data_IF_055967894336
#
_entry.id   IF_055967894336
#
_cell.length_a   1.000
_cell.length_b   1.000
_cell.length_c   1.000
_cell.angle_alpha   90.00
_cell.angle_beta   90.00
_cell.angle_gamma   90.00
#
_symmetry.space_group_name_H-M   'P 1'
#
loop_
_entity.id
_entity.type
_entity.pdbx_description
1 polymer ?
#
# COMPACT_ATOMS: atom_id res chain seq x y z
N UNK A 1 -13.69 39.76 -23.81
CA UNK A 1 -12.22 39.89 -23.99
C UNK A 1 -11.81 39.71 -23.24
N UNK A 2 -12.06 41.33 -21.81
CA UNK A 2 -11.08 40.69 -20.77
C UNK A 2 -12.12 40.44 -20.00
N UNK A 3 -13.12 39.80 -19.37
CA UNK A 3 -14.05 39.16 -18.57
C UNK A 3 -13.12 37.61 -18.88
N UNK A 4 -12.81 36.75 -20.27
CA UNK A 4 -12.43 35.50 -20.56
C UNK A 4 -10.71 35.61 -20.07
N UNK A 5 -10.05 36.86 -20.19
CA UNK A 5 -9.00 37.35 -19.41
C UNK A 5 -8.63 37.01 -17.79
N UNK A 6 -9.68 37.50 -17.21
CA UNK A 6 -9.91 37.82 -15.63
C UNK A 6 -10.62 36.43 -15.45
N UNK A 7 -10.96 35.60 -16.27
CA UNK A 7 -11.63 33.77 -15.59
C UNK A 7 -10.37 33.53 -15.50
N UNK A 8 -9.09 33.14 -16.75
CA UNK A 8 -8.30 33.03 -17.25
C UNK A 8 -6.95 32.92 -15.68
N UNK A 9 -7.01 34.09 -15.40
CA UNK A 9 -6.06 34.71 -14.38
C UNK A 9 -6.64 34.30 -13.33
N UNK A 10 -8.18 34.19 -12.75
CA UNK A 10 -8.78 33.62 -11.44
C UNK A 10 -8.22 32.02 -11.56
N UNK A 11 -8.82 31.24 -12.61
CA UNK A 11 -8.32 29.62 -12.53
C UNK A 11 -6.96 29.14 -13.04
N UNK A 12 -6.10 30.08 -12.92
CA UNK A 12 -4.73 29.88 -13.50
C UNK A 12 -4.62 28.95 -14.38
N UNK A 13 -5.48 28.84 -15.43
CA UNK A 13 -5.47 28.28 -16.58
C UNK A 13 -4.39 28.61 -17.73
N UNK A 14 -3.55 29.75 -17.92
CA UNK A 14 -2.71 30.36 -18.72
C UNK A 14 -1.33 28.89 -18.57
N UNK A 15 -1.23 28.61 -17.29
CA UNK A 15 -0.24 27.25 -17.06
C UNK A 15 -0.77 25.59 -17.45
N UNK A 16 -2.11 25.82 -17.79
CA UNK A 16 -2.47 24.60 -17.79
C UNK A 16 -2.34 24.18 -18.97
N UNK A 17 -2.45 24.76 -20.22
CA UNK A 17 -1.76 23.93 -21.42
C UNK A 17 -0.04 23.57 -21.54
N UNK A 18 0.56 24.54 -21.01
CA UNK A 18 1.86 24.41 -20.65
C UNK A 18 2.19 22.98 -19.75
N UNK A 19 1.87 23.18 -18.44
CA UNK A 19 1.51 21.72 -18.01
C UNK A 19 0.95 20.44 -18.49
N UNK A 20 -0.10 20.64 -19.17
CA UNK A 20 -0.53 19.35 -20.03
C UNK A 20 0.33 18.74 -21.15
N UNK A 21 0.59 19.83 -21.72
CA UNK A 21 1.71 19.47 -22.92
C UNK A 21 3.02 19.01 -22.34
N UNK A 22 3.65 19.49 -21.21
CA UNK A 22 4.67 18.65 -20.56
C UNK A 22 4.81 17.43 -19.62
N UNK A 23 3.54 16.89 -19.54
CA UNK A 23 2.58 15.71 -18.90
C UNK A 23 2.67 14.57 -20.15
N UNK A 24 2.10 15.16 -20.74
CA UNK A 24 1.93 14.51 -22.44
C UNK A 24 3.29 14.04 -23.18
N UNK A 25 4.00 14.89 -22.65
CA UNK A 25 5.85 14.76 -23.48
C UNK A 25 6.03 13.91 -22.77
N UNK A 26 6.18 13.83 -21.15
CA UNK A 26 7.24 12.70 -20.61
C UNK A 26 6.39 11.96 -20.85
N UNK A 27 5.27 11.33 -20.73
CA UNK A 27 4.26 10.37 -21.03
C UNK A 27 4.59 9.50 -22.55
N UNK A 28 5.35 10.23 -23.34
CA UNK A 28 5.43 9.99 -24.49
C UNK A 28 3.99 10.04 -25.80
N UNK A 29 3.64 10.48 -25.54
CA UNK A 29 2.18 11.16 -25.95
C UNK A 29 2.20 12.14 -26.82
N UNK A 30 2.98 12.24 -28.17
CA UNK A 30 3.08 13.54 -29.11
C UNK A 30 1.92 13.48 -29.88
N UNK A 31 1.18 12.65 -30.62
CA UNK A 31 0.34 12.85 -31.41
C UNK A 31 -0.85 12.32 -30.89
N UNK A 32 -1.34 13.79 -30.69
CA UNK A 32 -2.51 14.09 -30.21
C UNK A 32 -4.27 14.11 -31.17
N UNK A 33 -3.64 14.54 -32.33
CA UNK A 33 -5.00 14.11 -33.16
C UNK A 33 -5.21 12.34 -33.54
N UNK A 34 -4.99 11.95 -32.75
CA UNK A 34 -4.88 10.04 -33.03
C UNK A 34 -6.45 10.10 -32.22
N UNK A 35 -7.35 8.81 -32.66
CA UNK A 35 -8.46 8.57 -32.11
C UNK A 35 -8.45 7.67 -31.24
N UNK A 36 -8.89 7.60 -29.79
CA UNK A 36 -8.87 6.69 -28.21
C UNK A 36 -8.47 4.69 -29.07
N UNK A 37 -9.42 5.03 -30.50
CA UNK A 37 -9.46 3.81 -31.16
C UNK A 37 -8.32 2.68 -31.73
N UNK A 38 -7.53 4.12 -31.87
CA UNK A 38 -6.47 3.92 -32.75
C UNK A 38 -5.41 3.58 -31.84
N UNK A 39 -5.03 3.84 -31.03
CA UNK A 39 -4.07 3.58 -29.75
C UNK A 39 -4.28 2.02 -29.27
N UNK A 40 -2.74 1.61 -28.58
CA UNK A 40 -2.60 0.54 -27.99
C UNK A 40 -2.92 0.49 -26.97
N UNK A 41 -3.19 -0.67 -26.15
CA UNK A 41 -3.62 -1.17 -24.36
C UNK A 41 -2.56 -0.17 -23.77
N UNK A 42 -1.11 0.19 -24.31
CA UNK A 42 0.15 0.88 -23.30
C UNK A 42 -0.54 2.27 -23.13
N UNK A 43 -0.92 3.05 -24.76
CA UNK A 43 -0.68 4.18 -24.98
C UNK A 43 -2.10 4.46 -24.28
N UNK A 44 -3.33 4.12 -24.58
CA UNK A 44 -4.49 4.36 -23.32
C UNK A 44 -4.28 4.38 -22.31
N UNK A 45 -3.51 3.28 -21.75
CA UNK A 45 -3.23 3.40 -20.39
C UNK A 45 -2.61 4.98 -19.51
N UNK A 46 -1.45 5.39 -20.50
CA UNK A 46 -0.20 6.99 -20.41
C UNK A 46 -1.27 7.66 -20.52
N UNK A 47 -2.41 7.25 -21.38
CA UNK A 47 -3.02 8.81 -21.97
C UNK A 47 -4.46 8.88 -20.33
N UNK A 48 -5.02 7.72 -19.70
CA UNK A 48 -5.51 7.82 -18.61
C UNK A 48 -4.89 8.40 -17.72
N UNK A 49 -3.89 8.10 -17.67
CA UNK A 49 -2.46 8.77 -16.39
C UNK A 49 -2.28 9.55 -16.46
N UNK A 50 -2.46 10.14 -18.35
CA UNK A 50 -1.73 11.95 -18.30
C UNK A 50 -2.95 12.87 -17.59
N UNK A 51 -4.53 12.36 -18.14
CA UNK A 51 -5.79 12.65 -17.90
C UNK A 51 -5.65 13.07 -16.11
N UNK A 52 -5.34 12.17 -15.67
CA UNK A 52 -5.15 12.48 -14.09
C UNK A 52 -4.17 13.26 -13.26
N UNK A 53 -3.35 13.14 -14.27
CA UNK A 53 -2.35 14.33 -13.80
C UNK A 53 -2.51 15.27 -13.92
N UNK A 54 -3.09 15.63 -15.44
CA UNK A 54 -3.36 17.35 -15.73
C UNK A 54 -4.47 17.78 -14.70
N UNK A 55 -5.50 16.58 -14.16
CA UNK A 55 -6.83 17.48 -13.20
C UNK A 55 -6.66 17.61 -12.14
N UNK A 56 -5.37 17.44 -11.68
CA UNK A 56 -4.47 17.16 -10.08
C UNK A 56 -5.60 17.01 -8.99
N UNK A 57 -6.49 15.61 -9.15
CA UNK A 57 -7.86 15.58 -8.05
C UNK A 57 -7.40 15.56 -6.26
N UNK A 58 -7.85 16.16 -5.81
CA UNK A 58 -7.45 15.80 -4.13
C UNK A 58 -7.33 14.77 -3.77
N UNK A 59 -7.89 13.46 -4.25
CA UNK A 59 -7.52 12.71 -3.99
C UNK A 59 -7.01 11.52 -5.35
N UNK A 60 -6.43 10.45 -5.69
CA UNK A 60 -5.70 10.16 -6.70
C UNK A 60 -5.73 8.19 -6.17
N UNK A 61 -6.67 7.63 -6.77
CA UNK A 61 -6.00 6.23 -6.70
C UNK A 61 -5.53 5.47 -7.78
N UNK A 62 -4.43 4.70 -8.08
CA UNK A 62 -3.48 4.29 -8.57
C UNK A 62 -3.48 2.85 -8.63
N UNK A 63 -3.82 1.88 -9.10
CA UNK A 63 -3.16 0.24 -9.63
C UNK A 63 -2.24 0.32 -10.47
N UNK A 64 -1.46 -0.15 -10.13
CA UNK A 64 -0.03 -0.48 -10.96
C UNK A 64 0.78 0.36 -12.13
N UNK A 65 0.71 1.99 -11.35
CA UNK A 65 0.84 2.71 -12.19
C UNK A 65 2.26 2.66 -13.25
N UNK A 66 2.95 2.14 -12.54
CA UNK A 66 4.34 1.54 -13.47
C UNK A 66 4.47 0.88 -14.45
N UNK A 67 3.61 -0.12 -14.92
CA UNK A 67 2.90 -0.91 -15.47
C UNK A 67 3.18 0.33 -16.93
N UNK A 68 3.80 -0.65 -18.03
CA UNK A 68 4.01 -0.21 -19.03
C UNK A 68 4.71 1.04 -19.81
N UNK A 69 5.30 1.36 -18.49
CA UNK A 69 6.14 2.70 -18.70
C UNK A 69 7.70 2.44 -18.32
N UNK A 70 8.42 3.21 -19.13
CA UNK A 70 9.81 2.70 -19.23
C UNK A 70 10.16 3.60 -17.91
N UNK A 71 11.81 3.56 -18.09
CA UNK A 71 12.22 3.86 -16.85
C UNK A 71 12.37 5.34 -16.66
N UNK A 72 12.38 5.75 -17.94
CA UNK A 72 12.44 7.49 -17.87
C UNK A 72 10.95 8.03 -17.29
N UNK A 73 9.85 7.50 -18.01
CA UNK A 73 9.07 7.77 -17.36
C UNK A 73 8.63 7.44 -16.07
N UNK A 74 8.97 6.17 -15.57
CA UNK A 74 9.07 6.04 -13.80
C UNK A 74 9.63 6.88 -13.37
N UNK A 75 10.78 7.26 -13.60
CA UNK A 75 11.70 8.24 -12.53
C UNK A 75 11.01 9.86 -12.63
N UNK A 76 10.43 9.85 -13.68
CA UNK A 76 9.71 11.08 -13.77
C UNK A 76 8.64 11.40 -12.90
N UNK A 77 7.69 10.15 -13.07
CA UNK A 77 6.33 10.20 -12.00
C UNK A 77 6.51 9.88 -11.06
N UNK A 78 7.60 9.53 -10.62
CA UNK A 78 8.13 9.48 -8.72
C UNK A 78 8.53 11.09 -8.40
N UNK A 79 9.30 11.36 -9.09
CA UNK A 79 9.66 13.31 -8.89
C UNK A 79 8.04 13.93 -8.71
N UNK A 80 6.90 13.30 -9.97
CA UNK A 80 5.76 14.44 -10.02
C UNK A 80 5.07 14.14 -8.77
N UNK A 81 4.77 12.72 -8.66
CA UNK A 81 3.94 12.38 -7.26
C UNK A 81 4.51 12.58 -5.88
N UNK A 82 6.10 12.74 -6.02
CA UNK A 82 6.59 13.32 -4.72
C UNK A 82 6.22 14.66 -4.16
N UNK A 83 6.26 15.55 -4.84
CA UNK A 83 6.31 17.29 -5.13
C UNK A 83 4.62 17.17 -5.12
N UNK A 84 3.99 16.54 -5.68
CA UNK A 84 1.99 16.69 -5.72
C UNK A 84 1.47 16.76 -4.26
N UNK A 85 0.32 17.87 -4.19
CA UNK A 85 -0.19 18.08 -2.76
C UNK A 85 -1.11 17.28 -3.32
N UNK A 86 -1.66 16.17 -4.26
CA UNK A 86 -2.91 15.00 -3.89
C UNK A 86 -2.56 14.11 -2.84
N UNK A 87 -3.59 13.59 -2.46
CA UNK A 87 -3.46 12.53 -0.97
C UNK A 87 -3.95 11.45 -2.22
N UNK A 88 -3.14 10.40 -2.56
CA UNK A 88 -2.69 9.17 -3.24
C UNK A 88 -2.50 8.16 -2.10
N UNK A 89 -3.54 6.92 -3.12
CA UNK A 89 -3.76 5.73 -2.32
C UNK A 89 -3.04 4.99 -3.66
N UNK A 90 -2.39 3.49 -3.67
CA UNK A 90 -1.23 3.16 -4.39
C UNK A 90 -1.15 1.73 -4.02
N UNK A 91 -1.66 0.72 -5.22
CA UNK A 91 -1.00 -0.62 -5.06
C UNK A 91 -0.15 -0.48 -6.21
N UNK A 92 1.20 -1.35 -5.80
CA UNK A 92 1.97 -1.74 -6.75
C UNK A 92 3.16 -2.39 -5.86
N UNK A 93 3.75 -3.20 -7.38
CA UNK A 93 4.90 -4.03 -7.16
C UNK A 93 6.30 -3.64 -6.72
N UNK A 94 6.36 -2.63 -7.64
CA UNK A 94 7.39 -1.76 -7.43
C UNK A 94 8.17 -1.05 -6.17
N UNK A 95 8.82 -1.63 -5.73
CA UNK A 95 9.86 -1.08 -4.06
C UNK A 95 10.38 -0.24 -4.30
N UNK A 96 10.94 0.14 -5.73
CA UNK A 96 11.71 1.41 -5.69
C UNK A 96 10.82 2.23 -5.90
N UNK A 97 9.61 2.48 -6.44
CA UNK A 97 8.41 3.60 -6.56
C UNK A 97 8.06 3.68 -5.21
N UNK A 98 7.95 2.69 -4.44
CA UNK A 98 7.32 2.60 -3.15
C UNK A 98 8.15 3.33 -2.08
N UNK A 99 9.77 3.33 -2.49
CA UNK A 99 10.59 3.75 -1.45
C UNK A 99 10.57 5.44 -1.67
N UNK A 100 10.26 5.79 -2.87
CA UNK A 100 10.24 7.53 -3.17
C UNK A 100 8.94 8.07 -3.55
N UNK A 101 8.08 7.26 -3.20
CA UNK A 101 7.00 8.04 -3.40
C UNK A 101 5.78 8.28 -1.76
N UNK A 102 5.89 7.13 -0.91
CA UNK A 102 5.13 6.93 -0.09
C UNK A 102 5.73 7.24 1.26
N UNK A 103 4.98 7.90 2.14
CA UNK A 103 5.52 7.99 3.36
C UNK A 103 4.43 7.21 4.18
N UNK A 104 3.98 6.45 3.72
CA UNK A 104 2.89 5.58 4.38
C UNK A 104 2.67 4.53 3.99
N UNK A 105 3.02 2.88 4.44
CA UNK A 105 2.44 1.45 3.92
C UNK A 105 1.01 1.31 4.71
N UNK A 106 0.50 0.43 4.19
CA UNK A 106 -0.83 -0.57 4.46
C UNK A 106 -0.74 -2.01 3.89
N UNK A 107 -0.45 -2.96 5.06
CA UNK A 107 -0.24 -3.87 4.75
C UNK A 107 -1.35 -4.44 5.17
N UNK A 108 -2.13 -5.21 4.11
CA UNK A 108 -3.28 -6.34 4.22
C UNK A 108 -2.71 -7.74 4.42
N UNK A 109 -2.89 -8.27 5.58
CA UNK A 109 -2.44 -9.97 6.35
C UNK A 109 -3.49 -10.77 6.75
N UNK A 110 -3.82 -11.15 6.22
CA UNK A 110 -5.03 -12.28 6.19
C UNK A 110 -6.47 -11.74 6.83
N UNK A 111 -6.67 -11.37 7.88
CA UNK A 111 -7.60 -10.31 8.39
C UNK A 111 -7.29 -9.08 9.44
N UNK A 112 -5.96 -8.94 9.22
CA UNK A 112 -5.54 -7.70 9.97
C UNK A 112 -4.95 -6.82 8.59
N UNK A 113 -5.20 -5.42 9.15
CA UNK A 113 -4.93 -4.13 8.22
C UNK A 113 -3.42 -3.87 9.17
N UNK A 114 -2.60 -3.40 8.53
CA UNK A 114 -1.48 -2.65 9.44
C UNK A 114 -0.80 -1.56 8.89
N UNK A 115 -0.77 -0.38 9.42
CA UNK A 115 -0.32 0.52 9.03
C UNK A 115 1.21 0.78 9.75
N UNK A 116 1.85 1.20 8.63
CA UNK A 116 3.30 1.89 8.90
C UNK A 116 3.62 3.19 8.13
N UNK A 117 4.05 4.29 9.40
CA UNK A 117 4.28 5.07 8.68
C UNK A 117 5.63 5.63 8.76
N UNK A 118 5.94 5.45 7.37
CA UNK A 118 7.73 5.95 6.74
C UNK A 118 7.74 5.19 5.41
N UNK A 119 8.73 4.89 4.65
CA UNK A 119 9.12 4.60 3.21
C UNK A 119 8.94 2.36 3.37
N UNK A 120 9.45 2.23 2.01
CA UNK A 120 9.48 0.72 1.74
C UNK A 120 10.69 0.22 2.91
N UNK A 121 11.55 0.98 3.18
CA UNK A 121 12.26 0.42 4.19
C UNK A 121 12.26 0.36 4.72
N UNK A 122 11.33 1.52 6.04
CA UNK A 122 11.00 1.18 7.12
C UNK A 122 10.30 -0.10 7.72
N UNK A 123 9.02 0.10 6.19
CA UNK A 123 7.99 -1.33 6.44
C UNK A 123 9.07 -2.21 6.60
N UNK A 124 9.68 -2.82 5.79
CA UNK A 124 10.71 -3.84 5.99
C UNK A 124 11.23 -4.42 7.64
N UNK A 125 11.87 -3.16 7.63
CA UNK A 125 12.43 -3.74 9.21
C UNK A 125 11.07 -3.57 10.36
N UNK A 126 9.94 -3.25 9.93
CA UNK A 126 9.04 -3.08 11.01
C UNK A 126 8.32 -4.69 11.04
N UNK A 127 7.94 -4.94 10.10
CA UNK A 127 7.50 -6.07 9.47
C UNK A 127 8.29 -7.35 10.07
N UNK A 128 9.48 -7.27 10.07
CA UNK A 128 10.54 -8.27 10.50
C UNK A 128 10.58 -8.58 11.96
N UNK A 129 10.29 -7.27 12.47
CA UNK A 129 10.26 -7.14 14.23
C UNK A 129 8.74 -7.81 14.61
N UNK A 130 7.98 -7.12 14.17
CA UNK A 130 6.91 -7.74 14.73
C UNK A 130 6.65 -9.41 13.96
N UNK A 131 7.00 -10.12 12.99
CA UNK A 131 6.80 -11.50 12.51
C UNK A 131 7.82 -12.10 13.39
N UNK A 132 9.29 -11.69 14.14
CA UNK A 132 10.00 -12.24 14.94
C UNK A 132 9.34 -12.51 16.43
N UNK A 133 8.67 -11.17 16.66
CA UNK A 133 7.83 -11.11 18.03
C UNK A 133 6.77 -12.49 18.04
N UNK A 134 6.18 -12.27 16.53
CA UNK A 134 4.87 -13.29 16.69
C UNK A 134 5.37 -14.51 16.57
N UNK A 135 6.57 -15.02 16.11
CA UNK A 135 6.85 -16.07 16.13
C UNK A 135 7.49 -16.72 17.82
N UNK A 136 8.28 -15.75 18.36
CA UNK A 136 8.70 -15.92 20.08
C UNK A 136 7.37 -16.48 20.95
N UNK A 137 6.39 -15.64 20.43
CA UNK A 137 5.47 -15.89 21.05
C UNK A 137 4.29 -17.14 20.51
N UNK A 138 4.83 -17.35 19.57
CA UNK A 138 3.82 -18.62 18.73
C UNK A 138 4.89 -19.76 19.92
N UNK A 139 6.03 -19.33 19.98
CA UNK A 139 7.04 -20.68 20.27
C UNK A 139 6.51 -20.83 22.17
N UNK A 140 6.49 -19.66 22.63
CA UNK A 140 6.23 -19.62 23.93
C UNK A 140 5.04 -20.51 23.98
N UNK A 141 3.82 -20.08 23.08
CA UNK A 141 2.54 -20.36 23.37
C UNK A 141 2.43 -21.96 23.08
N UNK A 142 3.05 -22.45 22.23
CA UNK A 142 3.33 -23.95 22.19
C UNK A 142 4.24 -24.72 23.31
N UNK A 143 5.17 -24.30 24.07
CA UNK A 143 5.70 -24.89 25.03
C UNK A 143 4.92 -24.74 26.45
N UNK A 144 4.23 -24.06 26.50
CA UNK A 144 2.92 -23.61 27.47
C UNK A 144 2.01 -25.12 27.53
N UNK A 145 1.66 -24.55 25.72
CA UNK A 145 0.14 -25.70 25.77
C UNK A 145 0.81 -27.67 25.70
N UNK A 146 2.06 -27.53 25.50
CA UNK A 146 2.90 -28.98 25.75
C UNK A 146 2.92 -29.50 27.52
N UNK A 147 3.29 -28.25 28.18
CA UNK A 147 3.04 -28.44 29.85
C UNK A 147 1.70 -28.65 29.98
N UNK A 148 0.66 -28.00 29.89
CA UNK A 148 -0.73 -27.84 29.92
C UNK A 148 -1.30 -29.51 29.67
N UNK A 149 -0.95 -29.87 28.60
CA UNK A 149 -1.32 -31.04 27.78
C UNK A 149 -1.07 -32.08 28.27
N UNK A 150 0.33 -31.95 28.78
CA UNK A 150 0.94 -33.06 29.92
C UNK A 150 0.04 -32.94 31.10
N UNK A 151 -0.55 -32.01 31.77
CA UNK A 151 -0.86 -32.03 33.22
C UNK A 151 -2.47 -32.31 32.94
N UNK A 152 -2.77 -32.00 31.81
CA UNK A 152 -4.60 -32.38 31.10
C UNK A 152 -4.17 -33.85 31.56
N UNK A 153 -3.74 -34.66 30.87
CA UNK A 153 -3.21 -36.06 30.49
C UNK A 153 -3.14 -36.59 31.78
N UNK A 154 -2.54 -35.98 32.67
CA UNK A 154 -1.79 -36.49 33.90
C UNK A 154 -3.15 -37.02 35.13
N UNK A 155 -3.33 -38.12 35.81
CA UNK A 155 -3.82 -38.16 36.63
C UNK A 155 -4.01 -37.50 37.76
N UNK A 156 -5.23 -36.83 38.53
CA UNK A 156 -5.26 -36.03 39.87
C UNK A 156 -4.65 -36.80 40.94
N UNK A 157 -3.61 -36.13 41.39
CA UNK A 157 -3.33 -36.94 43.03
C UNK A 157 -3.95 -36.17 43.84
N UNK A 158 -4.59 -37.64 44.60
CA UNK A 158 -5.25 -37.50 45.41
C UNK A 158 -6.89 -36.57 45.47
N UNK A 159 -7.84 -36.71 45.53
CA UNK A 159 -9.79 -36.54 45.96
C UNK A 159 -10.00 -35.42 45.97
N UNK A 160 -8.98 -34.72 44.60
CA UNK A 160 -9.54 -33.35 44.42
C UNK A 160 -9.68 -33.18 43.00
N UNK A 161 -10.62 -33.02 42.01
CA UNK A 161 -10.72 -32.52 40.67
C UNK A 161 -9.87 -31.87 39.97
N UNK A 162 -9.71 -32.02 38.80
CA UNK A 162 -8.66 -30.27 37.77
C UNK A 162 -9.40 -29.32 37.68
N UNK A 163 -8.81 -28.20 38.42
CA UNK A 163 -8.85 -26.95 38.56
C UNK A 163 -9.45 -26.56 37.21
N UNK A 164 -11.08 -25.98 37.56
CA UNK A 164 -11.85 -25.46 35.92
C UNK A 164 -10.96 -23.97 35.57
N UNK A 165 -10.65 -23.07 36.38
CA UNK A 165 -9.74 -22.02 36.19
C UNK A 165 -8.70 -22.67 35.24
N UNK A 166 -7.60 -23.42 35.19
CA UNK A 166 -6.69 -23.96 34.74
C UNK A 166 -7.28 -25.23 33.40
N UNK A 167 -8.37 -25.58 33.22
CA UNK A 167 -8.83 -26.10 32.08
C UNK A 167 -9.19 -25.14 31.00
N UNK A 168 -9.76 -23.85 31.75
CA UNK A 168 -10.29 -22.62 30.41
C UNK A 168 -9.11 -22.19 30.00
N UNK A 169 -7.77 -22.14 31.06
CA UNK A 169 -6.64 -21.23 30.42
C UNK A 169 -5.56 -22.38 29.78
N UNK A 170 -6.08 -23.69 29.62
CA UNK A 170 -5.59 -24.51 28.68
C UNK A 170 -6.47 -24.27 27.10
N UNK A 171 -7.62 -24.11 27.32
CA UNK A 171 -8.02 -23.89 25.87
C UNK A 171 -7.73 -22.21 25.05
N UNK A 172 -7.72 -21.63 26.16
CA UNK A 172 -7.17 -20.15 25.15
C UNK A 172 -5.46 -20.58 25.27
N UNK A 173 -4.83 -21.06 25.72
CA UNK A 173 -3.49 -20.97 24.98
C UNK A 173 -3.25 -22.04 23.94
N UNK A 174 -4.06 -23.08 24.00
CA UNK A 174 -4.80 -23.95 22.91
C UNK A 174 -4.70 -22.76 21.53
N UNK A 175 -5.68 -22.01 22.01
CA UNK A 175 -6.38 -21.27 20.68
C UNK A 175 -5.03 -20.29 20.18
N UNK A 176 -4.02 -19.49 21.46
CA UNK A 176 -3.39 -18.49 20.54
C UNK A 176 -1.90 -19.60 20.08
N UNK A 177 -1.36 -21.11 20.59
CA UNK A 177 -0.66 -21.51 19.37
C UNK A 177 -1.07 -22.14 18.21
N UNK A 178 -2.37 -21.66 18.07
CA UNK A 178 -3.29 -22.14 16.44
C UNK A 178 -2.83 -24.00 16.41
N UNK A 179 -3.49 -24.53 17.17
CA UNK A 179 -2.91 -26.14 17.39
C UNK A 179 -4.93 -26.48 17.60
#
# INVERSE_FOLDING_TARGET
>A
TQLAYDDMDRTQAWDFEARGKEILGKLNLHDLDRTMGSLSGGERRRVALAKVLIEEPDLLFLDEPTNHLDLDMIQWLEKYLARSKMTLLMITHDRYFLENVCDTIIELDAESLFRYKGNYSYYLEKREERQEIAMVNRERARSSFKRELAWMRSTPSARTGKSKARIDRFYEIKKQARI
#
